data_IF_836748147087
#
_entry.id   IF_836748147087
#
_cell.length_a   1.000
_cell.length_b   1.000
_cell.length_c   1.000
_cell.angle_alpha   90.00
_cell.angle_beta   90.00
_cell.angle_gamma   90.00
#
_symmetry.space_group_name_H-M   'P 1'
#
loop_
_entity.id
_entity.type
_entity.pdbx_description
1 polymer ?
#
# COMPACT_ATOMS: atom_id res chain seq x y z
N UNK A 1 -50.73 -19.58 -63.97
CA UNK A 1 -48.93 -19.67 -64.14
C UNK A 1 -48.05 -18.64 -63.61
N UNK A 2 -47.52 -18.49 -62.59
CA UNK A 2 -46.82 -17.20 -62.05
C UNK A 2 -46.02 -17.58 -60.67
N UNK A 3 -45.07 -17.98 -60.37
CA UNK A 3 -44.14 -18.12 -59.27
C UNK A 3 -42.61 -18.17 -59.54
N UNK A 4 -42.35 -16.69 -59.62
CA UNK A 4 -40.70 -16.53 -59.50
C UNK A 4 -39.78 -16.95 -58.67
N UNK A 5 -39.13 -17.86 -58.84
CA UNK A 5 -37.71 -17.62 -58.19
C UNK A 5 -36.98 -16.88 -57.64
N UNK A 6 -37.26 -16.81 -56.54
CA UNK A 6 -36.30 -15.89 -55.52
C UNK A 6 -35.07 -17.22 -54.96
N UNK A 7 -33.84 -17.10 -55.30
CA UNK A 7 -32.69 -17.30 -54.76
C UNK A 7 -32.10 -16.55 -54.11
N UNK A 8 -32.55 -16.57 -52.33
CA UNK A 8 -31.65 -16.06 -51.82
C UNK A 8 -30.38 -16.95 -50.83
N UNK A 9 -28.95 -16.30 -51.57
CA UNK A 9 -28.01 -16.46 -51.21
C UNK A 9 -28.31 -16.16 -49.76
N UNK A 10 -27.85 -16.99 -48.56
CA UNK A 10 -27.48 -17.00 -47.58
C UNK A 10 -26.46 -16.98 -47.20
N UNK A 11 -25.00 -16.09 -47.22
CA UNK A 11 -23.98 -16.58 -46.45
C UNK A 11 -24.33 -17.57 -45.47
N UNK A 12 -23.62 -18.66 -45.14
CA UNK A 12 -23.18 -19.49 -44.00
C UNK A 12 -22.78 -18.54 -42.86
N UNK A 13 -23.44 -18.33 -41.95
CA UNK A 13 -22.81 -17.93 -40.45
C UNK A 13 -21.52 -18.23 -40.12
N UNK A 14 -20.48 -17.48 -39.49
CA UNK A 14 -19.12 -18.15 -39.26
C UNK A 14 -19.66 -18.71 -37.67
N UNK A 15 -18.87 -20.26 -38.07
CA UNK A 15 -18.99 -20.49 -36.92
C UNK A 15 -19.06 -20.28 -35.72
N UNK A 16 -19.83 -20.33 -35.21
CA UNK A 16 -20.35 -20.02 -33.33
C UNK A 16 -18.84 -20.26 -32.88
N UNK A 17 -18.11 -19.41 -31.87
CA UNK A 17 -17.29 -19.92 -31.65
C UNK A 17 -17.22 -20.36 -29.88
N UNK A 18 -17.58 -21.36 -29.54
CA UNK A 18 -18.19 -22.26 -28.29
C UNK A 18 -17.21 -21.61 -27.25
N UNK A 19 -16.06 -21.22 -27.12
CA UNK A 19 -14.99 -20.11 -26.11
C UNK A 19 -16.15 -18.74 -25.66
N UNK A 20 -17.00 -18.42 -26.50
CA UNK A 20 -17.12 -17.05 -26.25
C UNK A 20 -18.50 -16.83 -25.50
N UNK A 21 -19.51 -17.99 -25.34
CA UNK A 21 -20.42 -18.03 -24.63
C UNK A 21 -20.40 -18.70 -22.94
N UNK A 22 -19.25 -19.11 -22.92
CA UNK A 22 -18.72 -19.95 -21.84
C UNK A 22 -18.74 -19.11 -20.55
N UNK A 23 -18.04 -17.92 -21.06
CA UNK A 23 -17.62 -16.76 -19.57
C UNK A 23 -18.77 -16.15 -19.26
N UNK A 24 -19.60 -16.51 -18.46
CA UNK A 24 -20.25 -16.12 -17.65
C UNK A 24 -19.29 -15.62 -16.24
N UNK A 25 -19.43 -14.53 -15.75
CA UNK A 25 -18.33 -14.16 -14.51
C UNK A 25 -19.71 -14.38 -13.56
N UNK A 26 -19.52 -15.50 -12.99
CA UNK A 26 -20.30 -16.22 -12.02
C UNK A 26 -20.03 -15.13 -10.73
N UNK A 27 -21.35 -14.40 -10.69
CA UNK A 27 -21.06 -12.97 -9.25
C UNK A 27 -21.06 -14.08 -8.42
N UNK A 28 -20.01 -13.87 -6.65
CA UNK A 28 -20.22 -14.18 -6.14
C UNK A 28 -20.91 -13.98 -5.23
N UNK A 29 -21.84 -15.51 -5.26
CA UNK A 29 -22.80 -14.74 -4.49
C UNK A 29 -22.80 -15.35 -2.84
N UNK A 30 -21.83 -15.82 -2.59
CA UNK A 30 -21.51 -16.23 -0.93
C UNK A 30 -21.10 -15.35 -0.53
N UNK A 31 -21.78 -15.69 0.91
CA UNK A 31 -21.57 -14.24 2.22
C UNK A 31 -20.41 -13.68 2.34
N UNK A 32 -19.09 -14.22 1.46
CA UNK A 32 -17.83 -13.99 1.69
C UNK A 32 -17.17 -13.29 0.22
N UNK A 33 -18.28 -12.20 -0.47
CA UNK A 33 -17.87 -11.92 -1.57
C UNK A 33 -17.16 -10.50 -1.34
N UNK A 34 -17.36 -10.31 -0.37
CA UNK A 34 -17.21 -8.76 -0.19
C UNK A 34 -15.26 -8.62 1.22
N UNK A 35 -15.36 -9.68 1.92
CA UNK A 35 -14.49 -10.02 2.42
C UNK A 35 -12.92 -10.09 2.04
N UNK A 36 -12.66 -9.51 1.58
CA UNK A 36 -10.87 -8.93 1.29
C UNK A 36 -10.21 -9.58 2.48
N UNK A 37 -9.68 -10.52 2.81
CA UNK A 37 -9.03 -10.77 4.11
C UNK A 37 -7.88 -10.01 4.02
N UNK A 38 -7.65 -9.83 5.22
CA UNK A 38 -6.55 -8.34 5.72
C UNK A 38 -6.26 -7.41 5.00
N UNK A 39 -7.39 -6.65 4.19
CA UNK A 39 -7.63 -5.71 3.51
C UNK A 39 -7.34 -4.53 4.25
N UNK A 40 -8.10 -4.23 4.90
CA UNK A 40 -8.60 -2.95 5.92
C UNK A 40 -6.80 -2.68 6.99
N UNK A 41 -6.62 -4.05 7.49
CA UNK A 41 -4.98 -3.64 8.16
C UNK A 41 -4.25 -3.27 6.86
N UNK A 42 -4.09 -3.77 5.74
CA UNK A 42 -3.29 -3.30 4.97
C UNK A 42 -3.32 -1.46 4.55
N UNK A 43 -4.59 -1.08 4.28
CA UNK A 43 -4.65 0.19 4.33
C UNK A 43 -4.04 1.20 5.62
N UNK A 44 -4.78 0.54 6.76
CA UNK A 44 -4.17 1.22 7.88
C UNK A 44 -2.09 1.37 7.88
N UNK A 45 -2.12 -0.28 7.08
CA UNK A 45 -0.34 0.05 7.10
C UNK A 45 0.05 0.88 6.27
N UNK A 46 -0.36 0.87 4.84
CA UNK A 46 -0.18 2.28 4.28
C UNK A 46 -0.27 3.38 4.59
N UNK A 47 -1.42 3.43 4.99
CA UNK A 47 -2.03 5.58 6.15
C UNK A 47 -0.86 5.40 7.11
N UNK A 48 -0.59 4.36 8.01
CA UNK A 48 0.78 4.78 9.25
C UNK A 48 1.98 4.81 8.44
N UNK A 49 2.49 4.01 7.09
CA UNK A 49 3.67 4.49 6.61
C UNK A 49 3.64 6.17 6.03
N UNK A 50 2.60 5.81 5.29
CA UNK A 50 2.34 7.54 5.00
C UNK A 50 2.56 8.88 6.19
N UNK A 51 1.88 8.71 6.96
CA UNK A 51 1.65 9.34 8.05
C UNK A 51 3.72 9.32 8.48
N UNK A 52 4.50 8.34 8.30
CA UNK A 52 5.57 8.03 9.02
C UNK A 52 6.40 9.29 8.08
N UNK A 53 6.36 8.89 6.67
CA UNK A 53 7.12 9.51 5.82
C UNK A 53 7.09 11.36 6.19
N UNK A 54 5.89 11.79 5.98
CA UNK A 54 5.28 13.31 6.43
C UNK A 54 5.59 13.32 7.71
N UNK A 55 5.92 12.72 8.81
CA UNK A 55 6.27 13.17 9.93
C UNK A 55 8.02 12.83 9.94
N UNK A 56 8.48 12.06 9.23
CA UNK A 56 9.96 12.14 8.93
C UNK A 56 10.63 13.35 8.33
N UNK A 57 10.05 13.52 6.94
CA UNK A 57 10.23 15.03 6.14
C UNK A 57 9.86 16.41 7.24
N UNK A 58 8.76 16.26 7.47
CA UNK A 58 8.50 17.47 8.58
C UNK A 58 9.47 17.56 9.56
N UNK A 59 9.97 16.93 10.33
CA UNK A 59 11.30 16.53 11.52
C UNK A 59 12.32 17.06 10.47
N UNK A 60 13.21 16.51 9.85
CA UNK A 60 14.29 17.04 8.92
C UNK A 60 13.79 18.52 8.62
N UNK A 61 12.82 18.89 7.90
CA UNK A 61 12.48 20.40 7.70
C UNK A 61 12.92 21.47 8.97
N UNK A 62 12.60 20.53 10.12
CA UNK A 62 12.65 21.58 11.11
C UNK A 62 13.88 21.46 11.77
N UNK A 63 14.81 20.45 11.61
CA UNK A 63 16.32 19.78 12.05
C UNK A 63 16.86 21.25 11.37
N UNK A 64 16.78 21.54 9.65
CA UNK A 64 17.52 22.16 9.00
C UNK A 64 17.33 23.62 9.50
N UNK A 65 15.64 24.01 9.55
CA UNK A 65 15.21 25.19 10.34
C UNK A 65 16.34 25.45 11.45
N UNK A 66 16.24 24.72 12.33
CA UNK A 66 17.17 24.68 13.72
C UNK A 66 18.60 25.05 13.59
N UNK A 67 19.00 24.21 12.64
CA UNK A 67 20.49 24.38 12.34
C UNK A 67 20.89 25.90 12.18
N UNK A 68 19.51 26.64 10.83
CA UNK A 68 20.25 27.94 10.40
C UNK A 68 19.63 28.85 11.46
N UNK A 69 18.91 28.26 12.47
CA UNK A 69 18.89 29.48 13.73
C UNK A 69 19.80 29.96 14.21
N UNK A 70 20.26 28.45 14.86
CA UNK A 70 21.51 28.23 15.36
C UNK A 70 23.26 28.87 15.09
N UNK A 71 23.24 28.81 13.32
CA UNK A 71 23.75 29.47 12.64
C UNK A 71 24.05 30.58 12.54
N UNK A 72 22.63 31.42 13.17
CA UNK A 72 22.26 33.07 12.94
C UNK A 72 22.53 33.45 14.16
N UNK A 73 23.11 33.16 15.31
CA UNK A 73 22.68 32.95 16.85
C UNK A 73 21.16 33.39 17.28
N UNK A 74 20.19 33.32 16.73
CA UNK A 74 18.90 32.76 16.82
C UNK A 74 18.54 31.95 17.58
N UNK A 75 18.02 31.72 18.71
CA UNK A 75 17.08 30.84 19.48
C UNK A 75 16.54 30.09 18.48
N UNK A 76 16.69 28.60 18.39
CA UNK A 76 16.70 27.46 17.62
C UNK A 76 16.06 26.31 18.16
N UNK A 77 15.70 26.53 19.97
CA UNK A 77 15.25 25.40 20.80
C UNK A 77 13.85 24.93 20.05
N UNK A 78 13.23 25.66 20.05
CA UNK A 78 11.76 25.06 19.79
C UNK A 78 11.36 24.43 18.37
N UNK A 79 12.50 24.73 17.35
CA UNK A 79 12.67 24.34 16.62
C UNK A 79 13.09 22.65 16.41
N UNK A 80 13.51 22.74 17.25
CA UNK A 80 14.56 21.23 17.38
C UNK A 80 13.64 20.42 18.28
N UNK A 81 13.05 21.61 19.76
CA UNK A 81 11.74 20.19 20.03
C UNK A 81 10.93 20.13 19.75
N UNK A 82 9.79 20.59 18.38
CA UNK A 82 9.25 20.22 17.97
C UNK A 82 9.49 19.52 16.53
N UNK A 83 10.48 19.30 16.21
CA UNK A 83 11.62 18.43 15.30
C UNK A 83 11.29 16.85 16.06
N UNK A 84 11.78 16.84 16.91
CA UNK A 84 11.83 15.49 18.06
C UNK A 84 10.59 15.08 18.52
N UNK A 85 9.40 16.10 18.71
CA UNK A 85 8.12 15.52 18.71
C UNK A 85 7.37 15.13 17.24
N UNK A 86 7.71 15.21 16.31
CA UNK A 86 6.87 15.22 15.31
C UNK A 86 7.85 13.68 14.43
N UNK A 87 9.03 13.96 14.91
CA UNK A 87 9.93 12.49 14.54
C UNK A 87 9.53 11.14 15.85
N UNK A 88 9.07 11.57 16.68
CA UNK A 88 8.65 10.62 17.59
C UNK A 88 7.22 9.84 17.08
N UNK A 89 6.55 11.09 16.55
CA UNK A 89 5.12 10.31 16.23
C UNK A 89 5.59 9.65 14.91
N UNK A 90 6.28 9.66 14.25
CA UNK A 90 6.63 9.04 12.79
C UNK A 90 7.29 8.23 13.21
N UNK A 91 8.18 7.60 14.10
CA UNK A 91 8.32 6.22 14.83
C UNK A 91 7.38 5.67 15.20
N UNK A 92 5.98 6.08 16.39
CA UNK A 92 5.14 5.52 16.37
C UNK A 92 3.92 5.06 15.47
N UNK A 93 4.10 5.90 14.34
CA UNK A 93 3.62 5.45 13.26
C UNK A 93 3.96 4.10 12.41
N UNK A 94 5.54 4.57 12.08
CA UNK A 94 6.16 3.48 11.57
C UNK A 94 5.81 1.80 12.10
N UNK A 95 6.39 1.81 13.62
CA UNK A 95 5.55 0.76 13.87
C UNK A 95 4.31 -0.04 14.22
N UNK A 96 2.99 1.18 13.95
CA UNK A 96 1.71 0.89 13.54
C UNK A 96 1.63 0.21 12.33
N UNK A 97 2.35 0.67 11.41
CA UNK A 97 2.71 0.16 10.30
C UNK A 97 3.05 -1.53 10.00
N UNK A 98 4.21 -1.70 10.86
CA UNK A 98 4.72 -2.78 10.99
C UNK A 98 3.51 -3.90 11.60
N UNK A 99 2.69 -3.69 12.88
CA UNK A 99 2.00 -4.11 13.32
C UNK A 99 0.27 -4.28 12.32
N UNK A 100 0.16 -3.37 11.40
CA UNK A 100 -0.53 -3.51 10.57
C UNK A 100 -0.44 -4.47 9.22
N UNK A 101 0.61 -4.68 8.96
CA UNK A 101 1.31 -5.57 7.46
C UNK A 101 1.51 -6.71 8.51
N UNK A 102 1.92 -7.12 9.75
CA UNK A 102 1.66 -8.62 10.28
C UNK A 102 0.53 -8.91 10.51
N UNK A 103 -0.78 -8.48 10.99
CA UNK A 103 -2.20 -8.51 10.72
C UNK A 103 -2.81 -9.14 9.37
N UNK A 104 -2.46 -8.17 8.83
CA UNK A 104 -2.94 -8.05 7.24
C UNK A 104 -2.22 -9.36 6.48
N UNK A 105 -1.51 -10.07 7.15
CA UNK A 105 -0.03 -11.28 6.44
C UNK A 105 -0.61 -12.35 7.11
N UNK A 106 -1.28 -12.69 8.27
CA UNK A 106 -1.43 -13.41 9.22
C UNK A 106 -3.10 -13.89 8.79
N UNK A 107 -4.47 -12.56 8.48
CA UNK A 107 -5.48 -12.35 7.45
C UNK A 107 -5.26 -13.61 6.42
N UNK A 108 -4.68 -13.06 5.44
CA UNK A 108 -3.98 -13.72 4.49
C UNK A 108 -3.61 -14.95 4.13
N UNK A 109 -3.09 -15.19 5.38
CA UNK A 109 -2.05 -16.89 4.97
C UNK A 109 -3.29 -17.77 5.74
N UNK A 110 -4.48 -17.28 6.95
CA UNK A 110 -5.21 -17.61 7.32
C UNK A 110 -6.85 -18.13 5.85
N UNK A 111 -6.98 -17.54 5.16
CA UNK A 111 -7.51 -17.43 4.20
C UNK A 111 -6.97 -17.63 3.08
N UNK A 112 -6.16 -18.63 3.03
CA UNK A 112 -4.76 -19.23 1.32
C UNK A 112 -4.85 -18.25 0.61
N UNK A 113 -5.22 -16.87 0.78
CA UNK A 113 -5.21 -15.73 -0.53
C UNK A 113 -3.93 -15.13 -0.83
N UNK A 114 -2.98 -16.03 -0.13
CA UNK A 114 -1.21 -15.56 -0.60
C UNK A 114 -0.90 -16.73 -1.80
N UNK A 115 -1.79 -17.51 -2.31
CA UNK A 115 -1.32 -17.79 -3.85
C UNK A 115 -2.21 -16.99 -4.77
N UNK A 116 -2.64 -15.89 -4.56
CA UNK A 116 -3.05 -14.72 -5.46
C UNK A 116 -1.72 -13.64 -5.79
N UNK A 117 -1.26 -13.38 -7.29
CA UNK A 117 -0.31 -12.80 -7.64
C UNK A 117 -0.79 -10.96 -6.58
N UNK A 118 -2.10 -10.43 -6.58
CA UNK A 118 -2.60 -9.46 -6.14
C UNK A 118 -1.96 -9.03 -4.38
N UNK A 119 -2.55 -9.73 -3.99
CA UNK A 119 -2.35 -9.81 -2.03
C UNK A 119 -0.63 -9.62 -2.19
N UNK A 120 -0.04 -10.58 -2.70
CA UNK A 120 1.40 -10.96 -2.50
C UNK A 120 2.25 -9.72 -3.05
N UNK A 121 1.93 -8.96 -4.01
CA UNK A 121 2.50 -7.86 -4.72
C UNK A 121 2.01 -6.57 -3.35
N UNK A 122 1.09 -6.47 -3.13
CA UNK A 122 1.02 -5.50 -2.06
C UNK A 122 1.59 -5.97 -0.74
N UNK A 123 1.60 -6.78 -0.22
CA UNK A 123 2.68 -7.62 0.90
C UNK A 123 4.09 -7.24 0.93
N UNK A 124 4.80 -7.58 -0.27
CA UNK A 124 5.73 -7.24 -0.73
C UNK A 124 6.27 -5.53 -0.97
N UNK A 125 5.25 -5.18 -1.49
CA UNK A 125 5.46 -3.11 -1.18
C UNK A 125 5.02 -2.80 -0.18
N UNK A 126 4.52 -3.26 0.76
CA UNK A 126 4.17 -3.05 1.75
C UNK A 126 5.28 -3.34 2.69
N UNK A 127 5.72 -4.62 3.15
CA UNK A 127 7.02 -4.92 3.78
C UNK A 127 8.17 -4.02 3.27
N UNK A 128 8.36 -3.35 1.77
CA UNK A 128 9.68 -3.02 1.61
C UNK A 128 9.71 -1.70 2.46
N UNK A 129 8.14 -0.85 1.66
CA UNK A 129 8.37 0.26 2.47
C UNK A 129 8.02 0.46 4.15
N UNK A 130 7.76 -0.50 4.93
CA UNK A 130 7.93 -0.65 5.87
C UNK A 130 9.13 -0.72 6.89
N UNK A 131 9.88 -1.48 6.22
CA UNK A 131 11.23 -1.39 6.10
C UNK A 131 12.13 -0.41 5.76
N UNK A 132 11.82 0.12 5.05
CA UNK A 132 12.91 1.69 4.35
C UNK A 132 12.02 2.65 5.86
N UNK A 133 11.17 2.60 6.18
CA UNK A 133 10.46 3.52 7.40
C UNK A 133 11.36 3.01 8.55
N UNK A 134 11.49 1.57 8.29
CA UNK A 134 11.93 1.74 9.89
C UNK A 134 13.43 1.69 9.90
N UNK A 135 14.50 1.28 9.05
CA UNK A 135 15.57 2.12 8.69
C UNK A 135 16.08 3.45 8.84
N UNK A 136 14.78 4.10 8.02
CA UNK A 136 14.58 5.93 8.78
C UNK A 136 14.45 6.45 9.97
N UNK A 137 13.54 5.39 10.53
CA UNK A 137 13.30 5.53 11.59
C UNK A 137 14.69 5.16 12.88
N UNK A 138 15.22 4.41 12.36
CA UNK A 138 16.69 3.65 13.64
C UNK A 138 18.02 4.71 13.21
N UNK A 139 17.87 5.37 11.99
CA UNK A 139 19.42 5.97 11.47
C UNK A 139 19.82 6.60 12.32
N UNK A 140 19.24 7.64 12.98
CA UNK A 140 20.00 8.94 13.87
C UNK A 140 20.61 8.08 15.32
N UNK A 141 19.85 6.96 15.71
CA UNK A 141 20.29 5.77 17.18
C UNK A 141 21.28 5.42 16.78
N UNK A 142 21.74 4.82 15.13
CA UNK A 142 22.56 3.91 14.49
C UNK A 142 24.39 4.96 15.07
N UNK A 143 23.75 6.30 14.68
CA UNK A 143 24.95 7.14 14.15
C UNK A 143 24.70 7.25 15.77
N UNK A 144 24.29 7.75 16.89
CA UNK A 144 24.59 8.36 18.57
C UNK A 144 25.64 6.87 19.51
N UNK A 145 24.65 5.45 18.59
CA UNK A 145 25.62 4.70 19.33
C UNK A 145 27.00 3.95 18.75
N UNK A 146 27.29 4.41 17.63
CA UNK A 146 28.32 4.25 17.19
C UNK A 146 29.49 4.58 16.59
N UNK A 147 28.63 6.66 17.23
CA UNK A 147 29.85 7.52 17.58
C UNK A 147 30.41 7.86 18.71
N UNK A 148 30.56 6.37 19.19
CA UNK A 148 31.53 6.50 20.48
C UNK A 148 32.78 6.01 20.66
#
# INVERSE_FOLDING_TARGET
MHATVNTHHTPAAPPANPIADDFVPVPPTGPGARTRPGLRASLLAWASNAVAWVGFLAAMVLIVISFGRALSDQDASAYAYASLGVYLVAVLATAGAGAGLTVSFLARVRADDVNRVAPVVDLILLLLVTTFSAMTAVFPFVFVLAGR
#
